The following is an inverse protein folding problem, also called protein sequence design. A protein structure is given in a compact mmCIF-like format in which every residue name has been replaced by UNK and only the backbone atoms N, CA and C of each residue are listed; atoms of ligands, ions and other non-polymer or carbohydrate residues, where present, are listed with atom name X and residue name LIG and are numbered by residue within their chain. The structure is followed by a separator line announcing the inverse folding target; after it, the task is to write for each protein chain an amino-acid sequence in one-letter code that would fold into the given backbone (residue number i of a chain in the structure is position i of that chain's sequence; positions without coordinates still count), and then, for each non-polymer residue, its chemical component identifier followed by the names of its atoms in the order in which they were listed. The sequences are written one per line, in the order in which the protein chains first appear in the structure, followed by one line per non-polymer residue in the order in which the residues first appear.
data_IF_977323361254
#
_entry.id   IF_977323361254
#
_cell.length_a   1.000
_cell.length_b   1.000
_cell.length_c   1.000
_cell.angle_alpha   90.00
_cell.angle_beta   90.00
_cell.angle_gamma   90.00
#
_symmetry.space_group_name_H-M   'P 1'
#
loop_
_entity.id
_entity.type
_entity.pdbx_description
1 polymer ?
#
# COMPACT_ATOMS: atom_id res chain seq x y z
N UNK A 1 -4.89 84.51 35.69
CA UNK A 1 -5.44 83.44 35.80
C UNK A 1 -5.01 81.96 35.07
N UNK A 2 -4.22 81.39 34.05
CA UNK A 2 -4.49 80.64 33.94
C UNK A 2 -4.21 79.21 34.43
N UNK A 3 -4.86 78.73 34.72
CA UNK A 3 -5.15 77.65 35.87
C UNK A 3 -4.87 76.34 34.80
N UNK A 4 -4.27 75.03 35.81
CA UNK A 4 -4.25 73.97 35.60
C UNK A 4 -5.19 72.80 34.66
N UNK A 5 -4.69 72.83 33.27
CA UNK A 5 -5.05 71.92 32.34
C UNK A 5 -4.25 70.57 31.70
N UNK A 6 -3.38 70.28 32.44
CA UNK A 6 -1.69 69.82 32.11
C UNK A 6 -1.32 68.59 32.36
N UNK A 7 -2.28 68.30 33.42
CA UNK A 7 -1.61 66.74 34.25
C UNK A 7 -2.76 66.14 34.35
N UNK A 8 -3.97 66.16 34.48
CA UNK A 8 -5.02 64.83 34.01
C UNK A 8 -4.90 64.67 32.79
N UNK A 9 -4.69 65.15 31.39
CA UNK A 9 -4.75 65.13 30.16
C UNK A 9 -3.58 64.23 29.81
N UNK A 10 -2.45 64.46 30.33
CA UNK A 10 -1.07 63.64 30.19
C UNK A 10 -1.13 62.10 31.02
N UNK A 11 -2.08 62.04 32.44
CA UNK A 11 -1.98 60.65 32.71
C UNK A 11 -3.05 59.99 31.80
N UNK A 12 -4.01 60.53 31.26
CA UNK A 12 -5.24 59.81 30.15
C UNK A 12 -4.82 59.49 28.93
N UNK A 13 -3.78 60.08 28.58
CA UNK A 13 -2.55 59.80 26.69
C UNK A 13 -1.95 58.94 27.67
N UNK A 14 -1.29 58.72 28.66
CA UNK A 14 0.08 57.94 29.15
C UNK A 14 -0.40 56.57 29.39
N UNK A 15 -1.82 56.51 30.00
CA UNK A 15 -2.62 54.81 30.30
C UNK A 15 -3.09 54.47 29.29
N UNK A 16 -4.13 55.34 28.28
CA UNK A 16 -4.72 55.27 27.18
C UNK A 16 -3.32 54.24 25.86
N UNK A 17 -2.06 54.75 26.00
CA UNK A 17 -1.03 54.73 25.38
C UNK A 17 -0.43 53.44 25.90
N UNK A 18 -0.41 53.36 27.23
CA UNK A 18 -0.09 51.99 27.88
C UNK A 18 -0.64 50.87 27.48
N UNK A 19 -1.98 51.26 27.68
CA UNK A 19 -3.03 49.85 27.22
C UNK A 19 -3.14 49.38 25.71
N UNK A 20 -3.10 50.78 24.85
CA UNK A 20 -2.98 50.50 23.88
C UNK A 20 -1.70 49.61 23.02
N UNK A 21 -0.66 50.07 23.91
CA UNK A 21 0.02 49.39 23.97
C UNK A 21 0.68 47.47 24.40
N UNK A 22 0.01 47.26 25.00
CA UNK A 22 -0.54 46.39 25.88
C UNK A 22 -1.42 45.23 24.77
N UNK A 23 -2.32 46.15 24.31
CA UNK A 23 -3.12 45.81 23.03
C UNK A 23 -2.72 45.40 21.74
N UNK A 24 -1.77 45.74 21.56
CA UNK A 24 -1.03 45.91 20.08
C UNK A 24 0.32 44.89 20.37
N UNK A 25 0.84 44.66 21.35
CA UNK A 25 1.79 44.06 21.89
C UNK A 25 0.82 42.41 22.31
N UNK A 26 -0.48 42.45 22.94
CA UNK A 26 -0.76 41.23 22.88
C UNK A 26 -1.36 40.54 21.47
N UNK A 27 -0.14 40.13 20.38
CA UNK A 27 0.19 39.12 19.41
C UNK A 27 -1.16 37.83 19.90
N UNK A 28 -2.32 37.49 19.15
CA UNK A 28 -2.77 36.37 19.41
C UNK A 28 -1.18 34.64 19.76
N UNK A 29 -0.91 34.76 20.83
CA UNK A 29 -0.40 33.51 21.06
C UNK A 29 -0.22 33.21 19.65
N UNK A 30 1.08 32.75 19.08
CA UNK A 30 0.87 32.20 18.16
C UNK A 30 1.02 30.72 18.45
N UNK A 31 0.09 29.47 18.08
CA UNK A 31 0.17 28.51 19.00
C UNK A 31 1.59 28.43 18.98
N UNK A 32 2.10 28.00 20.51
CA UNK A 32 3.26 27.60 19.82
C UNK A 32 3.20 25.95 19.22
N UNK A 33 4.24 25.63 18.38
CA UNK A 33 4.43 24.45 17.42
C UNK A 33 4.01 23.27 18.62
N UNK A 34 3.24 22.95 18.74
CA UNK A 34 2.79 21.55 19.23
C UNK A 34 4.18 20.52 18.78
N UNK A 35 5.04 19.99 19.72
CA UNK A 35 6.14 19.53 19.38
C UNK A 35 6.06 17.95 19.43
N UNK A 36 5.06 17.55 18.54
CA UNK A 36 4.63 16.26 17.90
C UNK A 36 4.18 16.32 16.19
N UNK A 37 5.18 17.73 15.62
CA UNK A 37 4.80 17.54 13.91
C UNK A 37 5.89 16.90 13.46
N UNK A 38 5.87 15.92 13.30
CA UNK A 38 7.06 15.39 12.38
C UNK A 38 6.76 15.13 11.11
N UNK A 39 7.59 15.43 10.06
CA UNK A 39 7.49 15.44 8.79
C UNK A 39 5.85 15.06 8.45
N UNK A 40 5.29 15.82 7.69
CA UNK A 40 4.04 15.06 6.76
C UNK A 40 4.24 14.30 5.40
N UNK A 41 3.50 12.88 6.11
CA UNK A 41 3.89 11.94 5.59
C UNK A 41 3.79 11.31 4.48
N UNK A 42 1.98 12.41 4.23
CA UNK A 42 1.36 12.58 2.66
C UNK A 42 2.29 13.47 2.04
N UNK A 43 3.67 14.21 1.96
CA UNK A 43 4.67 14.79 1.36
C UNK A 43 5.44 13.65 1.16
N UNK A 44 5.47 12.17 1.48
CA UNK A 44 6.86 11.65 1.58
C UNK A 44 6.62 10.93 -0.08
N UNK A 45 7.78 10.79 -0.36
CA UNK A 45 7.77 10.64 -1.98
C UNK A 45 7.41 8.90 -1.71
N UNK A 46 6.80 8.16 -2.72
CA UNK A 46 6.72 6.53 -2.46
C UNK A 46 7.60 5.50 -2.07
N UNK A 47 8.21 4.55 -1.22
CA UNK A 47 8.77 4.17 -1.21
C UNK A 47 9.74 3.77 -2.07
N UNK A 48 10.66 3.20 -2.36
CA UNK A 48 11.04 2.96 -4.15
C UNK A 48 10.84 1.33 -4.26
N UNK A 49 10.61 1.06 -5.76
CA UNK A 49 10.10 -0.11 -6.28
C UNK A 49 11.23 -0.79 -6.55
N UNK A 50 11.86 -2.25 -6.01
CA UNK A 50 12.63 -2.90 -6.67
C UNK A 50 13.42 -2.52 -8.15
N UNK A 51 14.30 -2.47 -8.68
CA UNK A 51 14.90 -2.92 -9.72
C UNK A 51 14.09 -3.90 -11.14
N UNK A 52 13.89 -3.85 -11.93
CA UNK A 52 13.92 -4.45 -13.31
C UNK A 52 15.13 -4.76 -13.36
N UNK A 53 15.25 -6.42 -13.45
CA UNK A 53 16.85 -6.97 -13.40
C UNK A 53 17.35 -6.45 -15.17
N UNK A 54 16.45 -7.21 -15.88
CA UNK A 54 17.23 -7.41 -17.45
C UNK A 54 17.88 -8.14 -18.07
N UNK A 55 17.01 -9.69 -17.54
CA UNK A 55 17.50 -11.24 -17.86
C UNK A 55 17.10 -10.85 -19.10
N UNK A 56 18.20 -11.47 -19.80
CA UNK A 56 18.77 -11.88 -21.29
C UNK A 56 18.00 -13.61 -21.35
N UNK A 57 17.94 -14.26 -20.12
CA UNK A 57 17.27 -15.50 -20.31
C UNK A 57 16.12 -15.39 -19.40
N UNK A 58 15.14 -15.93 -19.71
CA UNK A 58 13.80 -16.01 -18.79
C UNK A 58 14.24 -17.08 -17.83
N UNK A 59 14.02 -16.67 -16.54
CA UNK A 59 13.75 -17.70 -15.41
C UNK A 59 12.88 -17.35 -14.22
N UNK A 60 11.94 -18.28 -14.53
CA UNK A 60 10.81 -17.93 -13.42
C UNK A 60 11.56 -17.95 -11.91
N UNK A 61 11.53 -17.01 -10.81
CA UNK A 61 12.16 -16.97 -9.40
C UNK A 61 11.58 -16.69 -8.58
N UNK A 62 11.64 -17.34 -7.34
CA UNK A 62 10.72 -16.26 -6.17
C UNK A 62 10.81 -15.03 -6.10
N UNK A 63 12.46 -14.38 -6.27
CA UNK A 63 12.67 -13.07 -6.16
C UNK A 63 12.91 -12.68 -4.97
N UNK A 64 12.64 -13.45 -3.86
CA UNK A 64 12.58 -13.24 -2.70
C UNK A 64 14.34 -12.45 -1.32
N UNK A 65 13.95 -11.15 -1.05
CA UNK A 65 15.05 -10.57 -0.32
C UNK A 65 14.40 -10.82 0.80
N UNK A 66 15.51 -9.98 2.20
CA UNK A 66 14.86 -10.09 3.67
C UNK A 66 14.42 -8.48 3.45
N UNK A 67 13.20 -8.52 4.08
CA UNK A 67 12.46 -7.73 4.15
C UNK A 67 12.75 -6.23 5.01
N UNK A 68 12.99 -5.30 4.64
CA UNK A 68 13.58 -4.12 5.71
C UNK A 68 12.12 -3.73 6.09
N UNK A 69 12.31 -4.05 7.58
CA UNK A 69 11.48 -3.87 8.86
C UNK A 69 10.87 -2.67 9.08
N UNK A 70 12.20 -1.08 8.79
CA UNK A 70 11.19 -0.16 9.14
C UNK A 70 10.33 0.27 7.86
N UNK A 71 10.42 -0.22 6.94
CA UNK A 71 9.34 0.06 5.92
C UNK A 71 8.69 -1.44 5.40
N UNK A 72 7.80 -2.03 6.32
CA UNK A 72 7.05 -3.15 6.52
C UNK A 72 5.84 -2.86 5.40
N UNK A 73 5.43 -1.60 6.41
CA UNK A 73 4.15 -1.32 5.61
C UNK A 73 4.73 0.45 5.59
N UNK A 74 3.69 0.85 4.05
CA UNK A 74 4.72 2.25 3.77
C UNK A 74 3.54 3.53 3.64
N UNK A 75 3.29 4.50 4.09
CA UNK A 75 2.89 5.57 3.74
C UNK A 75 3.34 6.86 3.10
N UNK A 76 3.01 7.25 1.88
CA UNK A 76 3.30 7.86 0.93
C UNK A 76 2.43 9.18 0.44
N UNK A 77 2.72 10.16 -0.05
CA UNK A 77 1.67 11.17 -0.82
C UNK A 77 0.59 10.83 -1.54
N UNK A 78 0.39 9.50 -1.85
CA UNK A 78 -0.76 8.64 -2.43
C UNK A 78 -1.71 8.45 -1.38
N UNK A 79 -1.56 8.63 -0.39
CA UNK A 79 -2.15 7.97 0.87
C UNK A 79 -3.98 8.61 0.91
N UNK A 80 -3.88 9.77 1.03
CA UNK A 80 -5.29 10.17 0.83
C UNK A 80 -6.18 9.35 -0.26
N UNK A 81 -5.25 9.87 -1.57
CA UNK A 81 -6.69 9.30 -3.07
C UNK A 81 -6.74 7.93 -2.87
N UNK A 82 -5.47 6.99 -2.54
CA UNK A 82 -5.97 5.24 -2.28
C UNK A 82 -7.05 4.92 -1.29
N UNK A 83 -6.93 5.95 0.17
CA UNK A 83 -7.88 5.45 1.25
C UNK A 83 -8.96 5.78 0.76
N UNK A 84 -9.57 7.16 -0.16
CA UNK A 84 -10.75 7.22 -0.77
C UNK A 84 -11.11 5.89 -1.39
N UNK A 85 -10.69 5.81 -2.22
CA UNK A 85 -10.67 4.38 -3.30
C UNK A 85 -10.82 3.01 -2.37
N UNK A 86 -9.71 2.99 -1.23
CA UNK A 86 -10.20 1.97 -0.27
C UNK A 86 -11.14 1.66 0.62
N UNK A 87 -11.62 2.83 0.90
CA UNK A 87 -12.84 2.81 1.67
C UNK A 87 -14.46 2.31 0.60
N UNK A 88 -14.28 3.37 -0.38
CA UNK A 88 -15.44 3.03 -1.59
C UNK A 88 -15.89 1.37 -1.91
N UNK A 89 -14.36 0.95 -2.24
CA UNK A 89 -14.09 -0.57 -2.69
C UNK A 89 -14.60 -1.25 -1.12
N UNK A 90 -14.39 -1.19 0.00
CA UNK A 90 -15.24 -1.99 1.28
C UNK A 90 -16.39 -1.54 1.23
N UNK A 91 -17.12 -0.43 1.27
CA UNK A 91 -18.23 -0.39 1.28
C UNK A 91 -19.00 -0.91 0.14
N UNK A 92 -18.60 -0.40 -1.33
CA UNK A 92 -20.06 -1.18 -2.46
C UNK A 92 -19.36 -2.11 -2.95
N UNK A 93 -17.96 -2.65 -2.99
CA UNK A 93 -17.39 -3.96 -3.77
C UNK A 93 -17.11 -4.74 -2.66
N UNK A 94 -17.26 -5.30 -1.21
CA UNK A 94 -17.22 -5.97 -0.51
C UNK A 94 -16.86 -7.16 -0.51
N UNK A 95 -17.62 -8.14 -1.05
CA UNK A 95 -18.22 -9.39 -1.51
C UNK A 95 -16.83 -9.84 -2.35
N UNK A 96 -16.39 -8.59 -3.42
CA UNK A 96 -15.25 -8.78 -4.25
C UNK A 96 -13.65 -8.26 -3.77
N UNK A 97 -13.75 -7.88 -2.37
CA UNK A 97 -12.38 -7.32 -1.95
C UNK A 97 -12.03 -7.70 -0.62
N UNK A 98 -13.20 -8.40 0.13
CA UNK A 98 -12.99 -8.73 1.71
C UNK A 98 -13.96 -10.14 1.49
N UNK A 99 -13.14 -11.30 2.63
CA UNK A 99 -13.75 -12.01 3.18
C UNK A 99 -12.25 -12.72 4.24
N UNK A 100 -13.23 -13.28 5.65
CA UNK A 100 -12.37 -14.12 5.98
C UNK A 100 -13.42 -15.45 6.91
N UNK A 101 -12.36 -16.46 6.44
CA UNK A 101 -13.13 -17.81 6.70
C UNK A 101 -13.05 -17.78 8.66
N UNK A 102 -13.92 -18.60 9.49
CA UNK A 102 -14.01 -18.25 10.88
C UNK A 102 -13.07 -18.56 11.62
N UNK A 103 -12.24 -19.51 11.00
CA UNK A 103 -10.76 -20.45 11.86
C UNK A 103 -9.74 -18.87 11.85
N UNK A 104 -9.89 -18.24 10.95
CA UNK A 104 -8.53 -17.20 10.55
C UNK A 104 -8.86 -16.03 11.58
N UNK A 105 -9.86 -16.17 12.35
CA UNK A 105 -10.33 -15.19 13.37
C UNK A 105 -8.70 -14.34 14.54
N UNK A 106 -8.53 -15.44 15.12
CA UNK A 106 -7.20 -15.36 15.77
C UNK A 106 -6.14 -14.47 15.59
N UNK A 107 -5.71 -14.85 13.54
CA UNK A 107 -4.36 -14.69 12.93
C UNK A 107 -5.07 -13.12 12.53
N UNK A 108 -5.96 -12.94 11.95
CA UNK A 108 -6.82 -11.14 12.21
C UNK A 108 -6.39 -10.16 12.67
N UNK A 109 -6.94 -10.67 14.49
CA UNK A 109 -7.03 -10.22 15.47
C UNK A 109 -5.28 -9.74 15.26
N UNK A 110 -4.28 -10.84 15.44
CA UNK A 110 -2.76 -10.49 15.51
C UNK A 110 -2.36 -9.24 14.19
N UNK A 111 -2.67 -9.83 12.95
CA UNK A 111 -2.57 -8.82 12.13
C UNK A 111 -2.93 -7.51 12.34
N UNK A 112 -4.19 -7.40 13.42
CA UNK A 112 -4.29 -5.86 13.48
C UNK A 112 -3.40 -5.39 14.55
N UNK A 113 -2.76 -5.88 15.53
CA UNK A 113 -2.31 -5.43 16.76
C UNK A 113 -1.43 -5.44 15.85
N UNK A 114 -0.23 -6.48 15.06
CA UNK A 114 1.26 -5.52 14.73
C UNK A 114 0.75 -4.87 13.48
N UNK A 115 0.17 -4.49 12.56
CA UNK A 115 -0.27 -3.35 11.48
C UNK A 115 -0.26 -2.25 12.43
N UNK A 116 -1.18 -2.12 13.56
CA UNK A 116 -1.06 -1.19 14.48
C UNK A 116 -0.10 -0.55 15.38
N UNK A 117 0.46 -1.75 16.26
CA UNK A 117 1.87 -1.19 16.32
C UNK A 117 2.92 -0.82 15.38
N UNK A 118 2.92 -1.00 14.55
CA UNK A 118 4.42 -0.30 13.42
C UNK A 118 3.51 0.47 12.93
N UNK A 119 2.36 0.83 12.48
CA UNK A 119 2.01 2.30 12.43
C UNK A 119 2.20 3.17 12.83
N UNK A 120 1.55 3.10 14.28
CA UNK A 120 2.16 4.02 15.13
C UNK A 120 3.14 4.18 15.83
N UNK A 121 4.25 3.34 15.72
CA UNK A 121 5.55 3.55 15.79
C UNK A 121 6.50 4.10 14.85
N UNK A 122 6.02 3.75 13.60
CA UNK A 122 7.05 4.01 12.53
C UNK A 122 6.47 5.54 11.77
N UNK A 123 4.78 5.87 12.45
CA UNK A 123 4.32 7.38 11.63
C UNK A 123 3.36 7.77 12.72
N UNK A 124 4.08 8.02 13.90
CA UNK A 124 3.69 8.81 15.28
C UNK A 124 2.46 10.08 15.17
N UNK A 125 2.92 10.92 14.20
CA UNK A 125 2.22 12.01 14.01
C UNK A 125 0.89 12.60 12.77
N UNK A 126 0.90 10.64 12.45
CA UNK A 126 -0.53 10.32 11.75
C UNK A 126 -1.11 9.13 12.46
N UNK A 127 -0.83 8.73 13.04
CA UNK A 127 -1.33 7.24 14.07
C UNK A 127 -0.89 7.88 15.24
N UNK A 128 -2.10 7.50 16.05
CA UNK A 128 -2.18 7.83 17.52
C UNK A 128 -2.72 6.87 18.20
N UNK A 129 -2.00 5.75 18.93
CA UNK A 129 -2.42 4.89 19.83
C UNK A 129 -2.95 5.55 21.83
N UNK A 130 -3.74 5.21 22.18
CA UNK A 130 -4.37 4.83 23.41
C UNK A 130 -4.74 3.27 23.52
N UNK A 131 -4.71 3.31 24.86
CA UNK A 131 -5.31 1.73 25.21
C UNK A 131 -5.56 1.99 26.86
N UNK A 132 -6.67 1.35 26.94
CA UNK A 132 -7.27 1.14 28.30
C UNK A 132 -7.69 -0.13 28.32
N UNK A 133 -7.24 -0.94 29.40
CA UNK A 133 -7.06 -2.42 29.30
C UNK A 133 -6.99 -2.99 28.33
N UNK A 134 -8.20 -3.87 27.89
CA UNK A 134 -8.43 -4.58 26.90
C UNK A 134 -8.47 -3.64 25.54
N UNK A 135 -9.16 -2.36 25.48
CA UNK A 135 -9.54 -1.61 24.55
C UNK A 135 -8.50 -0.95 23.81
N UNK A 136 -8.26 -0.99 22.97
CA UNK A 136 -7.28 -0.30 22.08
C UNK A 136 -7.95 0.56 20.74
N UNK A 137 -7.40 1.92 20.98
CA UNK A 137 -8.14 3.08 19.76
C UNK A 137 -6.70 3.21 19.06
N UNK A 138 -7.01 3.61 17.85
CA UNK A 138 -6.26 4.73 17.40
C UNK A 138 -6.94 5.13 16.26
N UNK A 139 -6.47 6.97 16.08
CA UNK A 139 -7.14 7.78 15.27
C UNK A 139 -5.91 7.80 14.64
N UNK A 140 -6.29 8.14 13.20
CA UNK A 140 -5.84 8.49 12.15
C UNK A 140 -5.62 10.26 12.12
N UNK A 141 -4.58 11.17 12.23
CA UNK A 141 -4.80 12.34 12.32
C UNK A 141 -5.26 12.93 11.04
N UNK A 142 -4.69 12.33 9.61
CA UNK A 142 -5.21 12.61 8.14
C UNK A 142 -6.37 12.36 7.72
N UNK A 143 -7.22 11.17 8.34
CA UNK A 143 -8.50 10.86 7.56
C UNK A 143 -9.24 11.14 8.65
N UNK A 144 -9.30 11.96 10.16
CA UNK A 144 -10.40 11.91 11.02
C UNK A 144 -10.66 10.73 11.69
N UNK A 145 -10.41 9.71 11.06
CA UNK A 145 -11.02 8.56 11.52
C UNK A 145 -10.20 7.96 12.75
N UNK A 146 -11.50 7.20 14.05
CA UNK A 146 -10.78 6.63 14.83
C UNK A 146 -11.28 4.84 14.83
N UNK A 147 -10.45 4.29 15.02
CA UNK A 147 -10.51 3.09 15.24
C UNK A 147 -10.52 2.05 16.26
N UNK A 148 -11.42 1.22 16.72
CA UNK A 148 -11.73 0.71 17.92
C UNK A 148 -11.76 -0.56 18.08
N UNK A 149 -10.89 -1.71 19.10
CA UNK A 149 -10.91 -2.91 18.72
C UNK A 149 -10.19 -3.11 20.00
N UNK A 150 -10.54 -4.77 20.61
CA UNK A 150 -10.38 -5.24 21.80
C UNK A 150 -11.84 -4.66 22.95
N UNK A 151 -12.01 -5.66 23.53
CA UNK A 151 -13.12 -5.87 24.92
C UNK A 151 -14.01 -6.13 23.66
N UNK A 152 -15.59 -5.91 24.39
CA UNK A 152 -16.29 -6.11 23.93
C UNK A 152 -17.43 -5.71 22.99
N UNK A 153 -16.46 -4.84 22.26
CA UNK A 153 -17.45 -3.46 21.37
C UNK A 153 -16.14 -3.53 20.47
N UNK A 154 -16.44 -4.60 19.19
CA UNK A 154 -15.79 -4.30 18.11
C UNK A 154 -16.76 -3.95 17.20
N UNK A 155 -16.95 -2.62 16.58
CA UNK A 155 -18.08 -2.53 15.42
C UNK A 155 -17.60 -3.18 13.91
N UNK A 156 -16.15 -3.64 13.63
CA UNK A 156 -15.71 -3.62 12.87
C UNK A 156 -14.64 -4.95 12.57
N UNK A 157 -14.39 -5.61 11.72
CA UNK A 157 -13.83 -6.92 11.56
C UNK A 157 -12.39 -6.66 11.73
N UNK A 158 -11.46 -6.92 12.32
CA UNK A 158 -9.93 -6.72 12.79
C UNK A 158 -9.22 -7.18 11.61
N UNK A 159 -9.32 -7.49 10.46
CA UNK A 159 -8.51 -7.39 9.02
C UNK A 159 -8.78 -6.19 8.55
N UNK A 160 -10.06 -5.85 8.30
CA UNK A 160 -10.65 -4.61 8.16
C UNK A 160 -10.18 -3.41 8.69
N UNK A 161 -10.26 -3.15 10.17
CA UNK A 161 -9.99 -1.92 10.52
C UNK A 161 -8.23 -1.97 10.27
N UNK A 162 -7.06 -3.35 10.10
CA UNK A 162 -6.34 -2.92 9.71
C UNK A 162 -5.77 -2.79 8.62
N UNK A 163 -6.38 -2.98 7.14
CA UNK A 163 -6.76 -2.68 6.14
C UNK A 163 -7.17 -1.31 5.92
N UNK A 164 -7.82 -0.60 6.35
CA UNK A 164 -8.30 0.78 6.37
C UNK A 164 -6.94 1.23 6.51
N UNK A 165 -6.22 1.51 7.93
CA UNK A 165 -5.19 1.89 8.28
C UNK A 165 -4.02 2.07 7.14
N UNK A 166 -3.88 0.68 6.65
CA UNK A 166 -2.55 0.41 5.86
C UNK A 166 -2.50 0.93 3.88
N UNK A 167 -1.78 1.20 3.38
CA UNK A 167 -2.12 1.58 2.02
C UNK A 167 -2.17 -0.06 1.38
N UNK A 168 -1.18 -1.01 2.07
CA UNK A 168 -1.40 -2.24 1.91
C UNK A 168 -2.37 -2.90 1.85
N UNK A 169 -2.61 -4.06 0.38
CA UNK A 169 -3.80 -5.06 0.88
C UNK A 169 -3.32 -6.48 2.12
N UNK A 170 -3.94 -6.77 2.76
CA UNK A 170 -3.88 -7.65 3.82
C UNK A 170 -4.21 -9.25 3.61
N UNK A 171 -3.66 -10.60 3.26
CA UNK A 171 -4.14 -11.76 3.46
C UNK A 171 -3.31 -12.33 4.48
N UNK A 172 -4.15 -13.22 4.50
CA UNK A 172 -4.24 -14.25 6.23
C UNK A 172 -3.81 -15.95 5.32
N UNK A 173 -2.60 -16.23 5.42
CA UNK A 173 -2.45 -17.78 5.21
C UNK A 173 -2.11 -18.81 6.36
N UNK A 174 -3.22 -19.95 6.65
CA UNK A 174 -3.10 -21.00 7.24
C UNK A 174 -2.67 -22.23 6.38
N UNK A 175 -2.40 -22.83 7.42
CA UNK A 175 -1.78 -24.52 7.21
C UNK A 175 -3.16 -25.32 6.90
N UNK A 176 -3.52 -26.30 5.79
CA UNK A 176 -4.01 -27.59 6.48
C UNK A 176 -3.73 -28.62 6.81
N UNK A 177 -4.59 -29.47 7.11
CA UNK A 177 -4.42 -30.93 7.09
C UNK A 177 -3.16 -31.36 6.51
N UNK A 178 -3.24 -31.56 5.51
CA UNK A 178 -2.40 -32.00 4.00
C UNK A 178 -0.82 -30.76 4.13
N UNK A 179 -1.13 -30.07 5.36
CA UNK A 179 0.69 -29.27 5.25
C UNK A 179 0.57 -28.22 4.24
N UNK A 180 -0.64 -27.63 3.37
CA UNK A 180 -0.33 -26.89 2.10
C UNK A 180 -1.38 -25.42 2.90
N UNK A 181 -0.43 -24.47 2.84
CA UNK A 181 -1.34 -23.17 2.75
C UNK A 181 -2.27 -22.86 1.74
N UNK A 182 -3.88 -22.16 2.44
CA UNK A 182 -4.27 -21.46 1.90
C UNK A 182 -4.47 -20.15 2.20
N UNK A 183 -5.41 -19.03 1.49
CA UNK A 183 -5.85 -18.20 1.93
C UNK A 183 -7.48 -18.40 2.98
N UNK A 184 -6.95 -17.69 3.61
CA UNK A 184 -7.95 -17.84 5.11
C UNK A 184 -8.76 -16.84 5.32
N UNK A 185 -7.77 -15.38 5.11
CA UNK A 185 -8.35 -14.05 5.08
C UNK A 185 -7.67 -13.21 4.12
N UNK A 186 -8.57 -12.57 3.59
CA UNK A 186 -8.31 -11.68 2.55
C UNK A 186 -8.69 -10.14 2.58
N UNK A 187 -8.08 -9.25 2.24
CA UNK A 187 -8.62 -7.71 2.10
C UNK A 187 -8.02 -6.99 1.06
N UNK A 188 -8.21 -7.68 -0.17
CA UNK A 188 -7.14 -7.65 -1.45
C UNK A 188 -8.64 -6.23 -1.88
N UNK A 189 -7.71 -4.96 -2.15
CA UNK A 189 -8.85 -4.02 -2.65
C UNK A 189 -8.14 -3.50 -3.77
N UNK A 190 -6.92 -3.49 -4.64
CA UNK A 190 -6.04 -4.02 -5.59
C UNK A 190 -5.88 -4.95 -6.03
N UNK A 191 -6.66 -5.66 -6.20
CA UNK A 191 -6.65 -6.61 -6.75
C UNK A 191 -6.04 -7.03 -8.90
N UNK A 192 -5.65 -8.08 -9.27
CA UNK A 192 -4.79 -8.06 -10.86
C UNK A 192 -5.81 -9.24 -11.12
N UNK A 193 -6.54 -9.55 -11.93
CA UNK A 193 -7.21 -10.63 -12.50
C UNK A 193 -8.32 -11.73 -11.10
N UNK A 194 -8.32 -10.94 -10.38
CA UNK A 194 -9.46 -11.94 -9.59
C UNK A 194 -9.98 -11.20 -8.42
N UNK A 195 -11.26 -12.16 -7.77
CA UNK A 195 -12.10 -11.30 -6.50
C UNK A 195 -12.06 -12.02 -5.65
N UNK A 196 -11.84 -11.99 -4.31
CA UNK A 196 -11.50 -12.41 -3.09
C UNK A 196 -12.36 -13.91 -3.06
N UNK A 197 -13.68 -13.07 -3.44
CA UNK A 197 -14.90 -14.28 -3.19
C UNK A 197 -14.89 -15.73 -4.02
N UNK A 198 -13.88 -15.69 -5.58
CA UNK A 198 -13.24 -16.57 -6.23
C UNK A 198 -12.16 -17.73 -5.45
N UNK A 199 -11.05 -16.56 -4.33
CA UNK A 199 -10.03 -17.32 -4.20
C UNK A 199 -10.27 -17.58 -2.66
N UNK A 200 -10.98 -17.44 -1.66
CA UNK A 200 -11.08 -17.52 -0.42
C UNK A 200 -10.77 -19.33 -0.45
N UNK A 201 -10.08 -19.83 0.55
CA UNK A 201 -10.31 -21.05 1.37
C UNK A 201 -9.45 -22.13 0.05
N UNK A 202 -8.73 -21.31 -1.28
CA UNK A 202 -7.80 -22.17 -2.22
C UNK A 202 -6.44 -21.91 -1.68
N UNK A 203 -6.00 -23.15 -1.98
CA UNK A 203 -4.22 -22.86 -1.59
C UNK A 203 -3.61 -22.75 -2.41
N UNK A 204 -2.47 -22.21 -2.21
CA UNK A 204 -1.43 -21.54 -2.98
C UNK A 204 -1.24 -22.12 -4.52
N UNK A 205 -1.09 -23.38 -4.63
CA UNK A 205 -1.04 -23.85 -5.82
C UNK A 205 -2.01 -23.83 -6.67
N UNK A 206 -3.55 -23.97 -6.24
CA UNK A 206 -4.80 -23.61 -6.80
C UNK A 206 -4.85 -22.01 -7.20
N UNK A 207 -4.28 -20.70 -6.38
CA UNK A 207 -4.18 -19.61 -6.39
C UNK A 207 -3.02 -19.73 -7.87
N UNK A 208 -2.39 -20.14 -8.13
CA UNK A 208 -1.31 -20.12 -9.32
C UNK A 208 -1.27 -21.15 -9.99
N UNK A 209 -2.52 -21.85 -10.43
CA UNK A 209 -2.70 -22.43 -11.76
C UNK A 209 -2.89 -21.88 -12.91
N UNK A 210 -2.96 -20.92 -13.13
CA UNK A 210 -3.23 -19.89 -14.28
C UNK A 210 -1.67 -19.58 -14.60
N UNK A 211 -0.65 -19.73 -13.85
CA UNK A 211 0.46 -19.21 -13.95
C UNK A 211 1.59 -20.16 -14.76
N UNK A 212 1.95 -19.99 -16.38
CA UNK A 212 2.68 -20.85 -17.06
C UNK A 212 3.99 -21.44 -15.95
N UNK A 213 4.55 -22.50 -15.80
CA UNK A 213 5.03 -23.44 -15.59
C UNK A 213 5.32 -23.20 -13.95
N UNK A 214 4.43 -22.97 -13.45
CA UNK A 214 4.45 -22.47 -11.95
C UNK A 214 4.72 -23.66 -11.29
N UNK A 215 3.94 -24.92 -11.28
CA UNK A 215 3.91 -25.89 -10.84
C UNK A 215 5.53 -26.78 -11.20
N UNK A 216 5.53 -27.26 -12.23
CA UNK A 216 7.19 -27.45 -12.76
C UNK A 216 8.77 -26.75 -12.32
N UNK A 217 8.24 -25.32 -11.70
CA UNK A 217 9.64 -25.09 -11.30
C UNK A 217 9.19 -24.32 -10.65
N UNK A 218 8.57 -23.95 -9.48
CA UNK A 218 8.41 -22.76 -8.55
C UNK A 218 7.57 -23.57 -8.01
N UNK A 219 6.42 -24.27 -7.68
CA UNK A 219 5.81 -24.50 -6.43
C UNK A 219 6.29 -25.43 -5.74
N UNK A 220 6.89 -25.82 -5.99
CA UNK A 220 7.98 -26.54 -4.17
C UNK A 220 8.51 -25.93 -3.84
N UNK A 221 9.47 -25.02 -4.52
CA UNK A 221 10.30 -24.12 -3.85
C UNK A 221 9.26 -22.83 -2.64
N UNK A 222 8.38 -22.28 -3.79
CA UNK A 222 7.39 -21.97 -2.37
C UNK A 222 6.89 -22.71 -0.87
N UNK A 223 6.60 -23.90 -1.45
CA UNK A 223 6.11 -24.51 -0.49
C UNK A 223 7.41 -24.80 0.23
N UNK A 224 8.45 -24.93 0.42
CA UNK A 224 9.26 -25.08 1.04
C UNK A 224 9.84 -23.69 1.61
N UNK A 225 9.44 -22.67 1.50
CA UNK A 225 9.82 -21.41 1.54
C UNK A 225 8.85 -21.02 2.88
N UNK A 226 7.28 -21.17 2.37
CA UNK A 226 6.66 -20.74 3.87
C UNK A 226 6.83 -21.26 5.15
N UNK A 227 7.01 -22.83 4.82
CA UNK A 227 7.45 -23.66 6.22
C UNK A 227 8.78 -23.55 6.60
N UNK A 228 9.69 -22.98 5.69
CA UNK A 228 10.94 -22.35 6.45
C UNK A 228 10.84 -20.99 6.82
N UNK A 229 9.50 -19.92 6.68
CA UNK A 229 9.77 -18.66 7.21
C UNK A 229 9.45 -18.57 8.44
N UNK A 230 10.72 -17.87 9.13
CA UNK A 230 10.46 -17.48 10.95
C UNK A 230 9.74 -16.21 11.23
N UNK A 231 9.20 -16.05 12.45
CA UNK A 231 8.86 -14.70 12.76
C UNK A 231 10.08 -13.40 12.33
N UNK A 232 11.22 -13.92 13.03
CA UNK A 232 12.66 -13.25 13.05
C UNK A 232 13.08 -12.98 11.64
N UNK A 233 12.47 -13.94 10.25
CA UNK A 233 13.28 -13.54 9.03
C UNK A 233 12.29 -13.42 8.37
N UNK A 234 11.40 -12.38 8.15
CA UNK A 234 10.66 -11.66 7.03
C UNK A 234 11.25 -11.16 5.87
N UNK A 235 10.32 -11.51 4.80
CA UNK A 235 11.12 -11.49 3.37
C UNK A 235 9.86 -10.69 2.96
N UNK A 236 10.74 -10.54 1.53
CA UNK A 236 9.67 -9.66 0.33
C UNK A 236 9.87 -9.69 -0.80
N UNK A 237 9.27 -9.50 -2.12
CA UNK A 237 9.57 -9.34 -3.10
C UNK A 237 8.79 -8.63 -3.37
N UNK A 238 9.71 -8.31 -5.19
CA UNK A 238 8.95 -7.10 -5.93
C UNK A 238 8.04 -8.34 -7.68
N UNK A 239 7.18 -7.80 -7.37
CA UNK A 239 6.11 -8.13 -8.91
C UNK A 239 5.56 -6.95 -9.88
N UNK A 240 5.78 -7.03 -11.17
CA UNK A 240 5.39 -5.87 -12.29
C UNK A 240 4.67 -6.77 -13.16
N UNK A 241 3.30 -6.05 -13.75
CA UNK A 241 2.69 -5.84 -14.67
C UNK A 241 2.93 -5.06 -15.64
N UNK A 242 2.49 -5.12 -16.78
CA UNK A 242 2.10 -4.17 -17.90
C UNK A 242 0.69 -4.11 -17.42
N UNK A 243 0.04 -2.93 -17.94
CA UNK A 243 -1.62 -2.64 -17.47
C UNK A 243 -2.24 -2.09 -18.78
N UNK A 244 -2.68 -2.25 -19.81
CA UNK A 244 -3.49 -1.02 -20.78
C UNK A 244 -4.73 -0.67 -20.63
N UNK A 245 -4.76 0.77 -19.78
CA UNK A 245 -6.18 1.84 -19.55
C UNK A 245 -7.17 2.17 -20.12
N UNK A 246 -8.22 2.90 -20.27
CA UNK A 246 -8.80 4.02 -21.15
C UNK A 246 -7.88 5.31 -20.86
N UNK A 247 -7.83 6.34 -21.64
CA UNK A 247 -7.19 7.44 -21.30
C UNK A 247 -8.43 8.38 -20.24
N UNK A 248 -9.77 8.19 -20.21
CA UNK A 248 -10.30 8.97 -18.78
C UNK A 248 -10.46 8.49 -18.33
N UNK A 249 -9.90 7.05 -17.52
CA UNK A 249 -10.13 6.03 -16.88
C UNK A 249 -9.89 6.58 -15.25
N UNK A 250 -10.53 6.93 -14.59
CA UNK A 250 -10.36 6.96 -13.04
C UNK A 250 -9.78 6.06 -12.45
N UNK A 251 -8.98 6.27 -11.38
CA UNK A 251 -7.72 5.80 -10.72
C UNK A 251 -8.39 4.65 -9.94
N UNK A 252 -9.55 4.81 -9.75
CA UNK A 252 -10.30 4.03 -8.45
C UNK A 252 -10.43 2.65 -9.79
N UNK A 253 -11.18 2.60 -11.17
CA UNK A 253 -11.04 1.36 -12.16
C UNK A 253 -9.54 0.92 -12.40
N UNK A 254 -8.79 1.68 -12.34
CA UNK A 254 -7.30 1.44 -12.63
C UNK A 254 -6.44 0.63 -11.32
N UNK A 255 -6.92 0.67 -10.80
CA UNK A 255 -6.54 0.53 -9.53
C UNK A 255 -6.93 -1.23 -9.11
N UNK A 256 -8.73 -1.17 -9.45
CA UNK A 256 -9.32 -2.55 -9.12
C UNK A 256 -9.69 -3.19 -10.44
N UNK A 257 -9.14 -4.01 -10.62
CA UNK A 257 -8.86 -4.92 -12.06
C UNK A 257 -9.22 -6.49 -11.54
N UNK A 258 -10.41 -7.03 -11.23
CA UNK A 258 -10.68 -8.22 -10.66
C UNK A 258 -10.80 -9.26 -11.89
N UNK A 259 -11.02 -8.56 -13.18
CA UNK A 259 -11.13 -9.21 -14.56
C UNK A 259 -9.71 -9.27 -14.96
N UNK A 260 -8.85 -8.48 -14.75
CA UNK A 260 -7.63 -8.95 -15.46
C UNK A 260 -6.96 -7.30 -15.66
N UNK A 261 -6.17 -7.06 -16.54
CA UNK A 261 -4.95 -5.61 -16.84
C UNK A 261 -5.04 -5.19 -18.47
N UNK A 262 -6.05 -6.26 -18.95
CA UNK A 262 -6.32 -5.15 -20.38
C UNK A 262 -7.10 -5.22 -21.29
N UNK A 263 -7.74 -4.57 -21.24
CA UNK A 263 -8.98 -4.33 -22.26
C UNK A 263 -8.52 -4.18 -23.92
N UNK A 264 -9.94 -5.27 -24.13
CA UNK A 264 -9.46 -6.09 -25.77
C UNK A 264 -9.35 -5.02 -27.09
N UNK A 265 -9.84 -3.20 -26.71
CA UNK A 265 -9.66 -2.78 -27.85
C UNK A 265 -8.63 -2.09 -28.43
N UNK A 266 -9.05 -1.90 -29.56
CA UNK A 266 -7.26 -1.48 -30.64
C UNK A 266 -6.38 -0.46 -30.32
N UNK A 267 -5.33 -1.13 -29.57
CA UNK A 267 -3.97 0.02 -29.72
C UNK A 267 -3.67 0.29 -28.23
N UNK A 268 -2.47 0.07 -27.84
CA UNK A 268 -2.49 1.07 -26.52
C UNK A 268 -1.23 2.30 -27.10
N UNK A 269 -1.82 3.53 -27.19
CA UNK A 269 -1.01 4.74 -27.23
C UNK A 269 -0.26 4.54 -26.00
N UNK A 270 1.12 5.12 -26.11
CA UNK A 270 1.96 4.85 -24.90
C UNK A 270 1.28 5.65 -23.60
N UNK A 271 0.70 6.60 -23.83
CA UNK A 271 -0.22 7.15 -22.58
C UNK A 271 -1.40 6.09 -21.89
N UNK A 272 -1.65 4.78 -22.81
CA UNK A 272 -2.54 4.35 -22.41
C UNK A 272 -1.64 3.25 -21.59
N UNK A 273 -0.49 2.88 -21.36
CA UNK A 273 0.33 1.79 -20.97
C UNK A 273 1.01 2.35 -19.53
N UNK A 274 1.00 1.21 -18.16
CA UNK A 274 1.30 1.67 -17.05
C UNK A 274 2.14 0.71 -16.81
N UNK A 275 2.52 1.06 -16.12
CA UNK A 275 3.85 -0.19 -14.83
C UNK A 275 3.16 -0.32 -14.21
N UNK A 276 1.81 -1.52 -13.50
CA UNK A 276 1.85 -1.90 -12.44
C UNK A 276 3.00 -2.69 -11.15
N UNK A 277 3.73 -2.08 -10.26
CA UNK A 277 4.47 -2.83 -9.49
C UNK A 277 3.52 -3.15 -8.31
N UNK A 278 4.18 -4.41 -7.83
CA UNK A 278 3.72 -4.82 -6.60
C UNK A 278 5.11 -5.04 -6.02
N UNK A 279 4.80 -4.84 -4.25
CA UNK A 279 5.77 -4.70 -3.61
C UNK A 279 5.20 -6.12 -2.34
N UNK A 280 5.44 -7.20 -2.22
CA UNK A 280 4.71 -8.59 -1.80
C UNK A 280 5.82 -8.35 -0.14
N UNK A 281 4.87 -8.59 0.86
CA UNK A 281 5.72 -9.16 2.15
C UNK A 281 5.29 -10.03 2.39
N UNK A 282 6.24 -10.97 3.25
CA UNK A 282 5.86 -12.24 3.74
C UNK A 282 6.12 -12.54 5.19
N UNK A 283 5.26 -12.21 6.31
CA UNK A 283 5.79 -12.61 7.54
C UNK A 283 4.95 -13.45 8.12
N UNK A 284 5.68 -14.20 9.26
CA UNK A 284 5.43 -15.58 10.27
C UNK A 284 4.81 -14.67 11.16
N UNK A 285 3.17 -14.74 11.66
CA UNK A 285 2.57 -14.11 12.97
C UNK A 285 3.41 -15.06 14.46
N UNK A 286 3.90 -14.72 15.16
CA UNK A 286 4.53 -15.23 16.19
C UNK A 286 3.69 -15.69 17.43
N UNK A 287 2.18 -15.74 16.94
CA UNK A 287 1.46 -16.35 18.40
C UNK A 287 0.77 -17.09 17.86
N UNK A 288 0.08 -16.77 16.34
CA UNK A 288 -1.04 -17.88 15.76
C UNK A 288 -0.33 -18.71 14.54
N UNK A 289 1.27 -18.57 14.46
CA UNK A 289 1.96 -19.26 13.23
C UNK A 289 1.22 -18.82 12.01
N UNK A 290 0.10 -18.01 11.77
CA UNK A 290 -0.24 -17.73 10.43
C UNK A 290 0.99 -17.07 9.52
N UNK A 291 0.31 -16.76 8.03
CA UNK A 291 1.34 -15.92 7.43
C UNK A 291 0.78 -15.09 7.00
N UNK A 292 0.95 -13.84 7.47
CA UNK A 292 0.62 -12.19 6.81
C UNK A 292 1.29 -12.07 5.48
N UNK A 293 0.44 -11.62 4.49
CA UNK A 293 0.94 -11.63 3.08
C UNK A 293 0.35 -9.99 2.92
N UNK A 294 1.43 -9.10 2.75
CA UNK A 294 0.97 -8.05 2.24
C UNK A 294 1.44 -7.35 0.99
N UNK A 295 0.61 -6.55 0.25
CA UNK A 295 0.88 -5.98 -1.25
C UNK A 295 0.44 -4.62 -1.49
N UNK A 296 1.49 -4.05 -1.69
CA UNK A 296 1.74 -2.53 -1.98
C UNK A 296 1.93 -2.23 -3.66
N UNK A 297 0.49 -2.15 -4.25
CA UNK A 297 0.56 -1.56 -5.01
C UNK A 297 1.03 -0.17 -5.86
N UNK A 298 2.16 0.10 -6.76
CA UNK A 298 2.58 1.37 -7.03
C UNK A 298 1.95 1.03 -8.95
N UNK A 299 1.70 2.25 -9.39
CA UNK A 299 1.17 2.35 -10.98
C UNK A 299 2.37 3.72 -11.41
N UNK A 300 2.83 3.54 -12.35
CA UNK A 300 4.07 4.15 -13.07
C UNK A 300 3.30 4.04 -14.56
N UNK A 301 3.86 5.57 -14.97
CA UNK A 301 3.53 5.38 -16.82
C UNK A 301 5.36 5.59 -17.12
N UNK A 302 5.59 4.65 -18.46
CA UNK A 302 6.77 4.45 -18.54
C UNK A 302 7.89 5.77 -18.69
N UNK A 303 7.87 6.61 -19.16
CA UNK A 303 8.38 8.13 -18.70
C UNK A 303 8.51 8.28 -17.46
N UNK A 304 8.33 7.77 -16.43
CA UNK A 304 9.32 7.64 -15.30
C UNK A 304 10.26 6.55 -14.92
N UNK A 305 10.48 5.77 -15.11
CA UNK A 305 11.07 5.23 -15.72
C UNK A 305 12.75 5.92 -15.93
N UNK A 306 13.39 5.00 -15.31
CA UNK A 306 15.07 6.00 -15.69
C UNK A 306 15.11 5.01 -17.31
N UNK A 307 16.20 5.52 -17.76
CA UNK A 307 16.68 5.07 -18.79
C UNK A 307 17.42 3.40 -18.96
N UNK A 308 17.75 3.06 -17.81
CA UNK A 308 18.68 1.80 -18.07
C UNK A 308 17.37 1.12 -17.04
N UNK A 309 16.08 1.31 -16.61
CA UNK A 309 15.64 0.30 -16.11
C UNK A 309 14.28 0.07 -17.45
N UNK A 310 14.15 1.10 -18.34
CA UNK A 310 13.60 1.23 -19.33
C UNK A 310 13.65 0.33 -20.41
N UNK A 311 15.41 0.28 -20.52
CA UNK A 311 16.21 -0.76 -20.95
C UNK A 311 16.40 -1.99 -20.61
N UNK A 312 16.18 -2.62 -19.20
CA UNK A 312 16.05 -3.23 -18.64
C UNK A 312 14.59 -4.09 -18.80
N UNK A 313 13.60 -3.73 -18.64
CA UNK A 313 12.31 -3.54 -19.74
C UNK A 313 12.21 -4.29 -20.88
N UNK A 314 13.22 -3.57 -21.60
CA UNK A 314 12.73 -3.93 -23.24
C UNK A 314 13.71 -5.24 -23.11
N UNK A 315 14.73 -5.37 -22.61
CA UNK A 315 15.05 -6.88 -22.25
C UNK A 315 14.47 -7.52 -21.87
N UNK A 316 13.80 -7.82 -20.86
CA UNK A 316 12.46 -8.73 -20.60
C UNK A 316 12.05 -9.00 -21.29
N UNK A 317 11.30 -8.17 -21.96
CA UNK A 317 10.11 -8.38 -22.97
C UNK A 317 10.67 -9.67 -24.19
N UNK A 318 11.87 -9.14 -24.43
CA UNK A 318 12.31 -10.09 -25.62
C UNK A 318 12.67 -11.39 -25.33
N UNK A 319 13.02 -11.61 -23.87
CA UNK A 319 12.95 -12.38 -23.32
C UNK A 319 12.04 -14.13 -22.70
N UNK A 320 11.00 -13.18 -22.83
CA UNK A 320 9.81 -14.12 -22.30
C UNK A 320 9.92 -15.30 -23.37
N UNK A 321 9.34 -16.77 -22.91
CA UNK A 321 8.84 -17.60 -24.03
C UNK A 321 7.35 -17.36 -24.48
N UNK A 322 6.72 -17.99 -25.34
CA UNK A 322 5.72 -17.66 -26.09
C UNK A 322 4.68 -17.67 -24.88
N UNK A 323 4.79 -19.24 -24.26
CA UNK A 323 3.25 -19.13 -23.17
C UNK A 323 3.18 -17.78 -22.01
N UNK A 324 4.67 -17.53 -21.59
CA UNK A 324 4.70 -16.16 -20.53
C UNK A 324 4.02 -15.01 -21.07
N UNK A 325 4.95 -14.91 -22.54
CA UNK A 325 4.75 -13.83 -23.09
C UNK A 325 2.93 -13.11 -23.20
N UNK A 326 2.44 -14.02 -24.02
CA UNK A 326 0.89 -14.36 -24.01
C UNK A 326 0.03 -14.28 -22.37
N UNK A 327 0.84 -14.64 -21.50
CA UNK A 327 0.32 -14.20 -20.19
C UNK A 327 0.31 -13.23 -19.57
N UNK A 328 1.37 -12.54 -19.66
CA UNK A 328 1.56 -11.26 -19.48
C UNK A 328 1.01 -10.05 -20.45
N UNK A 329 0.35 -10.26 -21.61
CA UNK A 329 -0.54 -9.69 -22.70
C UNK A 329 0.76 -8.84 -23.58
N UNK A 330 2.04 -9.54 -23.60
CA UNK A 330 3.03 -8.80 -24.83
C UNK A 330 2.22 -8.58 -26.05
N UNK A 331 0.96 -9.49 -26.61
CA UNK A 331 0.97 -9.41 -27.95
C UNK A 331 0.11 -8.15 -28.01
N UNK A 332 -0.25 -7.20 -26.79
CA UNK A 332 -1.39 -6.41 -26.72
C UNK A 332 -1.03 -4.92 -26.66
N UNK A 333 0.91 -4.90 -25.77
CA UNK A 333 1.15 -3.65 -25.29
C UNK A 333 2.66 -4.05 -26.44
N UNK A 334 3.23 -5.13 -25.96
CA UNK A 334 4.67 -4.96 -26.26
C UNK A 334 5.60 -4.25 -27.22
N UNK A 335 4.63 -3.97 -28.53
CA UNK A 335 5.41 -3.52 -29.82
C UNK A 335 5.54 -2.13 -29.21
N UNK A 336 4.57 -1.50 -28.36
CA UNK A 336 4.08 0.03 -28.26
C UNK A 336 5.65 0.25 -27.29
N UNK A 337 5.65 -0.78 -26.20
CA UNK A 337 6.74 -0.34 -25.51
C UNK A 337 8.34 -0.46 -26.16
N UNK A 338 8.43 -1.38 -26.94
CA UNK A 338 9.52 -1.69 -27.50
C UNK A 338 9.79 -0.25 -28.33
N UNK A 339 8.98 0.19 -29.23
CA UNK A 339 9.04 1.73 -30.00
C UNK A 339 9.72 2.38 -29.28
N UNK A 340 8.94 2.66 -28.09
CA UNK A 340 8.95 3.95 -27.42
C UNK A 340 10.63 3.59 -26.30
N UNK A 341 11.03 2.42 -26.00
CA UNK A 341 12.37 2.34 -26.04
C UNK A 341 13.59 3.26 -27.34
N UNK A 342 12.94 2.53 -28.10
CA UNK A 342 14.07 3.18 -29.54
C UNK A 342 13.77 4.38 -29.28
N UNK A 343 12.42 5.03 -29.72
CA UNK A 343 12.36 6.75 -29.10
C UNK A 343 12.86 7.11 -28.35
N UNK A 344 13.26 6.50 -27.23
CA UNK A 344 14.06 7.15 -25.96
C UNK A 344 16.01 6.71 -25.95
N UNK A 345 15.80 6.35 -27.54
CA UNK A 345 17.23 5.97 -28.00
C UNK A 345 18.10 4.67 -27.27
N UNK A 346 17.28 3.54 -26.25
CA UNK A 346 17.28 2.49 -26.06
C UNK A 346 17.47 1.91 -26.83
N UNK A 347 18.75 0.87 -27.29
CA UNK A 347 18.65 -0.26 -28.29
C UNK A 347 19.05 -1.21 -27.04
N UNK A 348 17.78 -2.65 -27.34
CA UNK A 348 18.07 -3.46 -27.06
C UNK A 348 18.97 -4.74 -27.38
#
# INVERSE_FOLDING_TARGET
MVVSLSLTLFTIIGVFMQWLLKFLYQSPKAAEPTENEGPDVTLMAPYPCNAIKGSRKFRITMGLRKLDMQNWLTVDKNYMKEHDIRHSLLRDERKSVYECLPESRDACDEVLELVSDFLCERYPSMFQMKRDGLKTEIHNSKTGETFVFGGQESGMESLEIAVRMAMEDLNVLMQNADGEYYLAASATLFPVGWAVKQRIGWTIAQIHGPVPQWKEKIGQSVNKFFCRLTPESPMERSNYFMETKNLNEGLGNTLFRPDGLTEQEPGPFMDNILLRRERQTFRRLPRTGALVFSVKTTLNTLDELPPDQLGALATEIQSWPEDMARYKGRDIWGQAVLDYCVQQGITS
#
